data_IF_596033591908
#
_entry.id   IF_596033591908
#
_cell.length_a   1.000
_cell.length_b   1.000
_cell.length_c   1.000
_cell.angle_alpha   90.00
_cell.angle_beta   90.00
_cell.angle_gamma   90.00
#
_symmetry.space_group_name_H-M   'P 1'
#
loop_
_entity.id
_entity.type
_entity.pdbx_description
1 polymer ?
#
# COMPACT_ATOMS: atom_id res chain seq x y z
N UNK A 1 19.74 12.62 13.29
CA UNK A 1 20.67 13.23 12.48
C UNK A 1 20.92 13.48 10.49
N UNK A 2 20.47 12.52 10.12
CA UNK A 2 20.22 13.04 8.51
C UNK A 2 18.77 14.16 8.16
N UNK A 3 18.27 14.89 9.29
CA UNK A 3 17.41 16.19 8.74
C UNK A 3 18.62 17.62 9.48
N UNK A 4 19.21 17.21 10.61
CA UNK A 4 20.20 18.39 10.71
C UNK A 4 20.74 19.19 9.42
N UNK A 5 21.52 18.68 8.63
CA UNK A 5 22.02 18.99 7.35
C UNK A 5 21.73 20.24 6.78
N UNK A 6 20.50 19.91 6.55
CA UNK A 6 19.32 20.18 5.33
C UNK A 6 18.82 21.53 6.66
N UNK A 7 18.64 21.74 7.72
CA UNK A 7 17.57 22.73 8.17
C UNK A 7 18.53 23.70 9.05
N UNK A 8 19.81 23.29 9.25
CA UNK A 8 20.92 24.12 9.86
C UNK A 8 21.07 25.62 8.46
N UNK A 9 20.86 25.79 7.68
CA UNK A 9 20.37 27.14 6.76
C UNK A 9 19.16 27.52 7.34
N UNK A 10 18.31 27.73 7.95
CA UNK A 10 17.34 28.27 7.95
C UNK A 10 16.88 28.35 9.63
N UNK A 11 17.52 28.01 10.28
CA UNK A 11 17.91 27.90 11.77
C UNK A 11 17.48 26.44 12.60
N UNK A 12 18.05 26.55 13.91
CA UNK A 12 17.80 25.14 14.46
C UNK A 12 16.25 24.40 14.73
N UNK A 13 16.77 23.33 14.80
CA UNK A 13 15.54 22.00 14.98
C UNK A 13 15.10 22.41 16.39
N UNK A 14 13.83 23.17 16.66
CA UNK A 14 13.63 23.74 17.94
C UNK A 14 12.94 22.34 18.73
N UNK A 15 12.11 21.07 18.32
CA UNK A 15 11.69 19.93 18.36
C UNK A 15 11.22 19.10 17.40
N UNK A 16 11.31 17.38 17.63
CA UNK A 16 10.53 17.10 16.52
C UNK A 16 9.53 16.05 17.11
N UNK A 17 8.53 15.96 16.33
CA UNK A 17 7.08 16.13 17.11
C UNK A 17 6.94 13.77 17.01
N UNK A 18 7.57 13.54 18.09
CA UNK A 18 7.56 11.81 17.79
C UNK A 18 6.26 11.39 17.86
N UNK A 19 6.36 9.40 17.33
CA UNK A 19 4.80 9.51 17.34
C UNK A 19 4.94 9.06 18.36
N UNK A 20 3.41 8.73 19.12
CA UNK A 20 3.26 8.02 20.38
C UNK A 20 3.26 6.68 20.42
N UNK A 21 2.96 6.20 19.54
CA UNK A 21 2.80 4.16 19.11
C UNK A 21 3.44 4.04 17.56
N UNK A 22 4.75 4.21 17.82
CA UNK A 22 5.77 3.89 16.39
C UNK A 22 5.18 2.21 16.05
N UNK A 23 4.40 1.72 15.78
CA UNK A 23 4.37 0.77 15.69
C UNK A 23 2.90 0.03 14.87
N UNK A 24 2.76 -0.40 13.58
CA UNK A 24 2.07 -1.10 12.81
C UNK A 24 1.32 -0.17 12.41
N UNK A 25 1.41 0.99 11.95
CA UNK A 25 1.26 2.55 11.50
C UNK A 25 0.72 2.51 9.88
N UNK A 26 1.58 2.15 9.62
CA UNK A 26 1.44 1.86 8.07
C UNK A 26 0.21 1.15 7.33
N UNK A 27 -0.43 1.95 6.44
CA UNK A 27 -1.82 1.34 6.35
C UNK A 27 -1.81 0.98 4.99
N UNK A 28 -0.46 1.01 4.12
CA UNK A 28 -0.42 0.56 3.05
C UNK A 28 0.77 -0.60 3.43
N UNK A 29 0.20 -1.38 2.81
CA UNK A 29 1.62 -2.77 2.60
C UNK A 29 0.99 -3.00 1.16
N UNK A 30 3.05 -3.76 0.64
CA UNK A 30 2.91 -4.04 -0.72
C UNK A 30 4.23 -5.14 -0.43
N UNK A 31 3.99 -6.16 -1.23
CA UNK A 31 4.44 -7.26 -0.88
C UNK A 31 5.01 -8.04 -2.20
N UNK A 32 6.27 -9.05 -2.31
CA UNK A 32 6.20 -9.60 -3.97
C UNK A 32 6.20 -10.88 -2.92
N UNK A 33 6.36 -11.84 -4.58
CA UNK A 33 6.31 -12.79 -3.57
C UNK A 33 7.40 -13.91 -4.67
N UNK A 34 7.82 -14.84 -4.39
CA UNK A 34 8.61 -15.75 -4.96
C UNK A 34 8.87 -17.28 -4.22
N UNK A 35 10.06 -18.19 -4.51
CA UNK A 35 9.98 -19.15 -4.60
C UNK A 35 11.31 -19.13 -3.70
N UNK A 36 11.56 -19.59 -2.20
CA UNK A 36 13.02 -20.33 -1.65
C UNK A 36 13.54 -21.44 -2.48
N UNK A 37 14.48 -21.47 -2.24
CA UNK A 37 15.49 -22.82 -2.90
C UNK A 37 15.26 -24.10 -2.54
N UNK A 38 13.76 -24.69 -2.11
CA UNK A 38 12.96 -25.65 -1.30
C UNK A 38 11.89 -25.24 -2.42
N UNK A 39 11.65 -24.27 -3.16
CA UNK A 39 10.03 -24.47 -4.05
C UNK A 39 9.10 -24.02 -2.80
N UNK A 40 9.06 -23.56 -1.42
CA UNK A 40 8.49 -22.91 -0.98
C UNK A 40 7.93 -22.17 -1.52
N UNK A 41 6.81 -21.31 -1.36
CA UNK A 41 6.24 -19.73 -1.88
C UNK A 41 6.65 -18.90 -0.22
N UNK A 42 7.39 -17.80 -0.83
CA UNK A 42 7.94 -17.04 -0.02
C UNK A 42 7.11 -15.43 0.14
N UNK A 43 6.72 -14.56 0.72
CA UNK A 43 6.43 -13.52 0.47
C UNK A 43 7.37 -12.12 1.25
N UNK A 44 7.94 -11.11 0.74
CA UNK A 44 8.45 -9.54 1.14
C UNK A 44 8.56 -8.97 0.34
N UNK A 45 9.81 -8.48 0.30
CA UNK A 45 10.79 -7.26 -0.42
C UNK A 45 11.58 -7.53 -1.09
N UNK A 46 11.94 -7.08 -1.94
CA UNK A 46 13.22 -6.97 -3.23
C UNK A 46 14.63 -6.92 -2.38
N UNK A 47 15.75 -7.32 -2.10
CA UNK A 47 16.73 -6.41 -1.67
C UNK A 47 17.30 -5.61 -2.46
N UNK A 48 17.84 -4.93 -1.89
CA UNK A 48 18.16 -3.04 -2.41
C UNK A 48 18.66 -3.82 -3.90
N UNK A 49 18.33 -3.24 -4.98
CA UNK A 49 18.94 -3.34 -6.14
C UNK A 49 19.26 -5.26 -6.41
N UNK A 50 18.61 -5.44 -6.61
CA UNK A 50 18.39 -7.09 -6.83
C UNK A 50 16.82 -7.26 -6.89
N UNK A 51 16.63 -8.99 -7.85
CA UNK A 51 14.91 -9.32 -7.56
C UNK A 51 14.93 -9.98 -6.68
N UNK A 52 16.09 -10.58 -5.74
CA UNK A 52 16.10 -11.73 -4.71
C UNK A 52 14.84 -11.27 -3.68
N UNK A 53 13.42 -11.87 -3.14
CA UNK A 53 12.93 -11.39 -2.76
C UNK A 53 13.32 -11.88 -0.87
N UNK A 54 13.70 -11.10 -0.10
CA UNK A 54 13.94 -11.06 1.55
C UNK A 54 12.23 -11.85 1.92
N UNK A 55 12.16 -13.04 2.74
CA UNK A 55 11.26 -13.37 3.16
C UNK A 55 10.93 -12.29 4.75
N UNK A 56 9.66 -11.81 4.62
CA UNK A 56 9.60 -11.41 5.95
C UNK A 56 8.24 -11.81 6.34
N UNK A 57 8.01 -12.48 7.50
CA UNK A 57 6.95 -13.21 8.15
C UNK A 57 6.35 -12.15 9.24
N UNK A 58 6.98 -11.05 9.38
CA UNK A 58 6.25 -9.83 10.16
C UNK A 58 7.26 -8.92 10.27
N UNK A 59 6.51 -7.67 10.18
CA UNK A 59 6.93 -6.26 10.26
C UNK A 59 6.61 -5.38 10.95
N UNK A 60 7.19 -4.55 11.95
CA UNK A 60 7.10 -4.20 13.07
C UNK A 60 6.08 -2.22 12.22
N UNK A 61 5.91 -1.98 11.65
CA UNK A 61 5.60 -1.15 11.37
C UNK A 61 4.22 -1.05 10.11
N UNK A 62 4.32 -2.39 9.87
CA UNK A 62 3.25 -2.79 8.56
C UNK A 62 2.19 -3.03 9.52
N UNK A 63 0.89 -2.66 9.14
CA UNK A 63 -0.69 -2.89 9.81
C UNK A 63 -0.79 -4.61 9.59
N UNK A 64 -0.84 -4.62 10.97
CA UNK A 64 -1.19 -6.52 11.24
C UNK A 64 -1.94 -6.76 10.17
N UNK A 65 -3.53 -6.62 9.92
CA UNK A 65 -4.51 -7.14 9.31
C UNK A 65 -3.88 -7.20 7.91
N UNK A 66 -3.41 -6.43 7.39
CA UNK A 66 -2.68 -6.28 5.95
C UNK A 66 -1.37 -7.42 6.22
N UNK A 67 -0.92 -7.60 6.73
CA UNK A 67 0.23 -8.64 6.74
C UNK A 67 -0.52 -10.26 7.24
N UNK A 68 -1.88 -10.26 7.19
CA UNK A 68 -2.56 -11.58 7.93
C UNK A 68 -3.19 -11.63 6.35
N UNK A 69 -3.67 -10.95 5.82
CA UNK A 69 -3.99 -10.99 4.67
C UNK A 69 -2.97 -11.61 3.07
N UNK A 70 -1.91 -11.02 3.31
CA UNK A 70 -1.07 -11.25 2.36
C UNK A 70 -0.07 -12.78 2.29
N UNK A 71 -0.50 -13.32 4.11
CA UNK A 71 0.46 -14.63 4.27
C UNK A 71 -0.86 -15.91 3.86
N UNK A 72 -1.93 -15.04 3.92
CA UNK A 72 -3.12 -15.77 4.01
C UNK A 72 -3.20 -15.77 1.92
N UNK A 73 -3.08 -15.27 0.94
CA UNK A 73 -2.81 -15.13 -0.38
C UNK A 73 -1.62 -15.95 -0.56
N UNK A 74 -0.43 -15.80 0.23
CA UNK A 74 0.61 -16.51 0.26
C UNK A 74 0.58 -17.95 0.48
N UNK A 75 -0.49 -18.72 0.75
CA UNK A 75 -1.34 -19.74 1.47
C UNK A 75 -2.15 -20.32 0.35
N UNK A 76 -2.67 -19.54 -0.28
CA UNK A 76 -3.92 -20.16 -0.94
C UNK A 76 -3.12 -20.65 -3.17
N UNK A 77 -1.79 -19.68 -3.19
CA UNK A 77 -1.43 -20.00 -4.81
C UNK A 77 -1.49 -20.75 -5.30
N UNK A 78 -0.83 -21.72 -4.00
CA UNK A 78 -0.50 -23.29 -4.45
C UNK A 78 -1.75 -24.00 -4.54
N UNK A 79 -3.24 -24.04 -4.12
CA UNK A 79 -4.88 -24.32 -4.34
C UNK A 79 -4.97 -23.90 -5.47
N UNK A 80 -5.02 -22.53 -5.51
CA UNK A 80 -4.95 -22.02 -7.33
C UNK A 80 -4.38 -22.25 -8.29
N UNK A 81 -3.25 -22.52 -8.37
CA UNK A 81 -2.58 -22.55 -9.09
C UNK A 81 -1.92 -22.00 -9.97
N UNK A 82 -1.65 -20.73 -9.06
CA UNK A 82 -1.36 -19.02 -9.29
C UNK A 82 0.38 -19.49 -9.13
N UNK A 83 1.05 -18.97 -10.28
CA UNK A 83 2.35 -19.40 -9.78
C UNK A 83 2.90 -17.59 -9.62
N UNK A 84 4.16 -17.61 -8.91
CA UNK A 84 4.85 -16.56 -8.96
C UNK A 84 5.72 -16.39 -9.71
N UNK A 85 5.69 -14.61 -10.02
CA UNK A 85 6.41 -14.10 -11.40
C UNK A 85 7.99 -14.07 -11.06
N UNK A 86 8.46 -14.40 -12.23
CA UNK A 86 9.84 -13.98 -11.80
C UNK A 86 10.31 -12.90 -12.68
N UNK A 87 11.34 -11.69 -12.24
CA UNK A 87 11.55 -10.96 -13.16
C UNK A 87 12.37 -11.27 -14.00
N UNK A 88 13.22 -11.90 -13.59
CA UNK A 88 14.57 -12.25 -14.70
C UNK A 88 14.40 -12.98 -15.65
N UNK A 89 13.01 -14.32 -15.43
CA UNK A 89 12.79 -14.90 -16.92
C UNK A 89 11.81 -14.45 -17.32
N UNK A 90 10.65 -13.70 -17.21
CA UNK A 90 9.23 -13.12 -17.48
C UNK A 90 8.37 -14.29 -17.58
N UNK A 91 8.47 -15.19 -16.15
CA UNK A 91 7.66 -16.38 -16.10
C UNK A 91 6.75 -16.58 -15.12
N UNK A 92 5.42 -16.50 -15.13
CA UNK A 92 4.60 -16.64 -13.87
C UNK A 92 3.62 -15.61 -14.00
N UNK A 93 2.55 -15.36 -13.21
CA UNK A 93 1.53 -14.88 -13.45
C UNK A 93 1.44 -13.60 -12.13
N UNK A 94 1.80 -13.94 -10.89
CA UNK A 94 1.71 -13.12 -9.69
C UNK A 94 3.16 -12.74 -9.38
N UNK A 95 2.67 -11.07 -9.43
CA UNK A 95 3.95 -10.21 -9.19
C UNK A 95 4.32 -9.49 -7.93
N UNK A 96 3.33 -8.99 -7.45
CA UNK A 96 2.81 -7.85 -6.08
C UNK A 96 1.05 -8.30 -6.15
N UNK A 97 1.27 -8.29 -4.94
CA UNK A 97 -0.43 -8.01 -4.03
C UNK A 97 0.29 -6.29 -2.66
N UNK A 98 -0.61 -5.74 -3.02
CA UNK A 98 -0.94 -4.48 -2.70
C UNK A 98 -1.85 -4.35 -1.78
N UNK A 99 -2.20 -4.00 -0.22
CA UNK A 99 -3.15 -3.83 0.89
C UNK A 99 -3.28 -2.71 1.05
N UNK A 100 -4.08 -2.12 1.10
CA UNK A 100 -5.04 -0.56 1.48
C UNK A 100 -5.43 -0.84 2.41
N UNK A 101 -5.97 -0.54 3.76
CA UNK A 101 -6.69 0.31 5.18
C UNK A 101 -7.26 1.21 5.41
N UNK A 102 -8.13 1.57 5.39
CA UNK A 102 -8.49 3.07 5.79
C UNK A 102 -8.70 2.73 6.99
N UNK A 103 -7.78 3.77 7.64
CA UNK A 103 -7.59 3.75 9.32
C UNK A 103 -8.83 4.14 10.12
N UNK A 104 -9.87 4.97 9.61
CA UNK A 104 -10.93 5.58 10.14
C UNK A 104 -11.93 4.73 10.21
N UNK A 105 -12.68 4.26 8.66
CA UNK A 105 -13.27 3.19 8.29
C UNK A 105 -13.19 1.63 8.67
N UNK A 106 -12.22 1.15 8.60
CA UNK A 106 -11.48 -0.13 8.29
C UNK A 106 -11.87 -0.64 6.94
N UNK A 107 -12.19 -0.18 6.12
CA UNK A 107 -12.48 -0.84 4.95
C UNK A 107 -10.80 -1.26 4.16
N UNK A 108 -10.81 -2.34 3.56
CA UNK A 108 -9.98 -2.94 3.10
C UNK A 108 -9.71 -3.47 1.61
N UNK A 109 -8.98 -2.72 0.92
CA UNK A 109 -8.31 -3.05 -0.46
C UNK A 109 -7.40 -3.95 -0.97
N UNK A 110 -7.62 -5.13 -1.45
CA UNK A 110 -6.47 -6.21 -2.09
C UNK A 110 -6.65 -5.33 -3.47
N UNK A 111 -5.10 -5.03 -3.82
CA UNK A 111 -4.66 -5.31 -5.35
C UNK A 111 -3.56 -6.34 -5.33
N UNK A 112 -4.32 -7.43 -6.43
CA UNK A 112 -3.50 -8.29 -6.91
C UNK A 112 -2.70 -7.58 -7.79
N UNK A 113 -1.33 -7.46 -8.59
CA UNK A 113 -0.69 -7.14 -9.21
C UNK A 113 -0.36 -8.17 -10.45
N UNK A 114 -0.26 -8.34 -11.89
CA UNK A 114 -0.15 -9.97 -12.31
C UNK A 114 0.40 -9.55 -13.60
N UNK A 115 1.30 -10.68 -14.41
CA UNK A 115 1.76 -10.42 -15.50
C UNK A 115 0.45 -10.03 -16.85
N UNK A 116 -0.34 -11.24 -16.30
CA UNK A 116 -1.43 -11.66 -16.97
C UNK A 116 -3.21 -11.12 -16.71
N UNK A 117 -4.17 -10.57 -17.34
CA UNK A 117 -5.21 -10.35 -17.64
C UNK A 117 -5.87 -11.90 -16.83
N UNK A 118 -5.51 -13.03 -17.22
CA UNK A 118 -6.29 -14.34 -16.99
C UNK A 118 -5.76 -14.79 -16.02
N UNK A 119 -6.75 -14.04 -14.76
CA UNK A 119 -6.11 -15.30 -13.23
C UNK A 119 -7.37 -16.31 -12.91
N UNK A 120 -6.74 -17.42 -12.83
CA UNK A 120 -7.10 -19.02 -12.80
C UNK A 120 -8.40 -18.87 -10.96
N UNK A 121 -9.32 -18.95 -11.73
CA UNK A 121 -10.57 -19.22 -10.62
C UNK A 121 -10.79 -18.35 -9.95
N UNK A 122 -10.71 -17.00 -10.13
CA UNK A 122 -10.41 -15.52 -9.87
C UNK A 122 -11.93 -15.60 -9.50
N UNK A 123 -12.62 -15.79 -9.52
CA UNK A 123 -14.55 -15.33 -8.54
C UNK A 123 -14.29 -16.11 -6.94
N UNK A 124 -13.38 -17.65 -7.36
CA UNK A 124 -13.06 -18.89 -6.38
C UNK A 124 -12.39 -18.06 -5.35
N UNK A 125 -11.10 -17.43 -6.16
CA UNK A 125 -10.11 -16.72 -4.83
C UNK A 125 -10.51 -15.82 -4.08
N UNK A 126 -11.80 -14.94 -4.98
CA UNK A 126 -11.63 -14.29 -4.12
C UNK A 126 -12.66 -14.49 -3.07
N UNK A 127 -13.61 -15.14 -3.71
CA UNK A 127 -14.67 -15.80 -2.76
C UNK A 127 -14.11 -16.49 -1.23
N UNK A 128 -13.24 -17.22 -1.62
CA UNK A 128 -11.90 -18.22 -0.35
C UNK A 128 -11.38 -17.09 0.46
N UNK A 129 -10.95 -15.77 -0.27
CA UNK A 129 -10.24 -14.63 0.25
C UNK A 129 -11.02 -14.08 1.08
N UNK A 130 -12.38 -13.78 1.26
CA UNK A 130 -13.11 -12.96 1.80
C UNK A 130 -14.09 -13.87 2.56
N UNK A 131 -13.82 -15.11 2.53
CA UNK A 131 -14.54 -16.02 3.40
C UNK A 131 -13.69 -16.09 4.79
N UNK A 132 -12.24 -15.89 4.57
CA UNK A 132 -11.39 -15.64 5.68
C UNK A 132 -10.79 -14.30 6.46
N UNK A 133 -11.19 -13.48 5.19
CA UNK A 133 -10.83 -11.55 5.58
C UNK A 133 -12.33 -10.73 5.15
N UNK A 134 -13.50 -11.40 6.07
CA UNK A 134 -14.85 -10.36 5.91
C UNK A 134 -14.82 -8.79 5.35
N UNK A 135 -13.86 -8.43 6.13
CA UNK A 135 -13.37 -6.81 6.23
C UNK A 135 -12.58 -6.70 4.46
N UNK A 136 -12.95 -7.09 3.95
CA UNK A 136 -12.05 -7.06 2.66
C UNK A 136 -12.96 -6.12 1.78
N UNK A 137 -13.42 -4.78 1.19
CA UNK A 137 -14.40 -3.91 1.08
C UNK A 137 -14.47 -3.98 -0.73
N UNK A 138 -13.20 -4.78 -1.34
CA UNK A 138 -12.80 -4.21 -2.62
C UNK A 138 -11.60 -5.51 -3.18
N UNK A 139 -11.72 -6.26 -4.26
CA UNK A 139 -10.28 -6.49 -4.58
C UNK A 139 -10.37 -6.09 -5.82
N UNK A 140 -9.23 -6.10 -6.21
CA UNK A 140 -8.82 -5.34 -7.77
C UNK A 140 -7.33 -6.14 -8.75
N UNK A 141 -8.11 -6.69 -9.76
CA UNK A 141 -6.50 -7.45 -10.44
C UNK A 141 -6.16 -5.94 -11.06
N UNK A 142 -4.75 -6.02 -11.57
CA UNK A 142 -4.11 -4.74 -12.10
C UNK A 142 -3.11 -5.43 -12.62
N UNK A 143 -3.48 -5.29 -14.21
CA UNK A 143 -2.03 -5.84 -15.11
C UNK A 143 -1.26 -5.39 -14.98
N UNK A 144 -0.08 -5.47 -15.08
CA UNK A 144 1.18 -5.30 -15.24
C UNK A 144 2.17 -6.11 -16.10
N UNK A 145 2.30 -5.93 -17.56
CA UNK A 145 2.68 -7.11 -18.15
C UNK A 145 3.63 -6.44 -19.26
N UNK A 146 4.01 -5.19 -18.72
CA UNK A 146 5.62 -4.65 -18.53
C UNK A 146 6.66 -5.13 -18.30
N UNK A 147 7.87 -5.30 -18.59
CA UNK A 147 9.26 -5.33 -17.97
C UNK A 147 9.31 -3.74 -17.50
N UNK A 148 9.16 -3.30 -16.31
CA UNK A 148 9.71 -1.89 -15.56
C UNK A 148 9.63 -1.92 -14.37
N UNK A 149 10.29 -0.83 -13.74
CA UNK A 149 10.02 -1.11 -11.98
C UNK A 149 9.41 -0.41 -11.74
N UNK A 150 8.22 -0.31 -12.49
CA UNK A 150 6.97 0.33 -11.71
C UNK A 150 5.73 -1.21 -11.28
N UNK A 151 5.63 -0.70 -9.83
CA UNK A 151 4.47 -1.88 -9.07
C UNK A 151 3.42 -1.96 -9.90
N UNK A 152 2.76 -1.05 -10.49
CA UNK A 152 0.91 -0.47 -10.61
C UNK A 152 1.25 -0.44 -12.27
N UNK A 153 0.86 -1.60 -13.19
CA UNK A 153 0.56 -1.23 -14.79
C UNK A 153 -0.61 -0.43 -14.94
N UNK A 154 -1.34 0.03 -15.99
CA UNK A 154 -2.23 0.91 -16.35
C UNK A 154 -3.90 0.71 -16.38
N UNK A 155 -3.95 -0.97 -16.25
CA UNK A 155 -5.11 -1.47 -16.33
C UNK A 155 -5.71 -1.87 -15.20
N UNK A 156 -6.73 -2.14 -14.62
CA UNK A 156 -7.42 -2.87 -13.61
C UNK A 156 -8.63 -3.38 -14.22
N UNK A 157 -9.31 -4.19 -13.29
CA UNK A 157 -10.29 -5.30 -13.42
C UNK A 157 -10.75 -5.16 -12.00
N UNK A 158 -11.70 -5.15 -11.30
CA UNK A 158 -12.63 -4.90 -10.53
C UNK A 158 -13.00 -6.12 -10.40
N UNK A 159 -12.33 -6.68 -9.29
CA UNK A 159 -13.20 -8.49 -9.45
C UNK A 159 -14.18 -8.71 -8.03
N UNK A 160 -14.27 -7.82 -7.28
CA UNK A 160 -14.97 -7.31 -6.13
C UNK A 160 -15.01 -6.08 -5.45
N UNK A 161 -16.17 -5.50 -5.49
CA UNK A 161 -16.70 -4.52 -4.74
C UNK A 161 -16.44 -3.37 -5.52
N UNK A 162 -16.04 -1.78 -5.29
CA UNK A 162 -16.01 -0.93 -6.13
C UNK A 162 -15.40 0.02 -6.48
N UNK A 163 -14.08 -0.99 -6.43
CA UNK A 163 -12.22 -0.85 -6.53
C UNK A 163 -11.83 0.74 -6.23
N UNK A 164 -12.69 1.18 -5.08
CA UNK A 164 -11.57 1.38 -4.25
C UNK A 164 -12.33 1.84 -2.64
N UNK A 165 -11.30 2.35 -1.60
CA UNK A 165 -12.09 2.69 -0.13
C UNK A 165 -11.75 3.78 -0.22
N UNK A 166 -12.45 4.18 0.91
CA UNK A 166 -12.89 5.35 1.91
C UNK A 166 -12.13 5.21 3.27
N UNK A 167 -11.63 6.65 3.47
CA UNK A 167 -11.14 7.14 4.60
C UNK A 167 -11.29 8.81 4.97
N UNK A 168 -11.08 8.59 6.34
CA UNK A 168 -11.33 9.84 6.78
C UNK A 168 -9.73 10.06 7.21
N UNK A 169 -9.37 11.79 7.03
CA UNK A 169 -8.54 12.53 7.68
C UNK A 169 -8.03 13.72 7.99
N UNK A 170 -8.36 14.67 8.70
CA UNK A 170 -8.29 15.95 8.98
C UNK A 170 -9.93 16.33 9.36
N UNK A 171 -10.94 14.77 9.48
CA UNK A 171 -12.05 15.02 9.78
C UNK A 171 -12.91 15.74 7.92
N UNK A 172 -12.19 15.13 6.82
CA UNK A 172 -12.74 14.94 5.13
C UNK A 172 -12.70 13.68 4.83
N UNK A 173 -13.55 13.07 3.90
CA UNK A 173 -13.61 11.83 3.64
C UNK A 173 -13.02 11.95 2.22
N UNK A 174 -12.08 11.13 1.64
CA UNK A 174 -11.01 10.42 1.13
C UNK A 174 -11.55 9.35 0.01
N UNK A 175 -11.47 9.56 -0.99
CA UNK A 175 -11.43 8.01 -2.04
C UNK A 175 -10.43 7.81 -2.49
N UNK A 176 -9.74 6.15 -2.26
CA UNK A 176 -8.53 6.10 -2.36
C UNK A 176 -9.08 4.86 -3.45
N UNK A 177 -7.83 5.01 -4.63
CA UNK A 177 -7.91 3.96 -5.86
C UNK A 177 -6.65 3.22 -5.08
N UNK A 178 -6.49 2.11 -6.17
CA UNK A 178 -5.15 1.74 -6.42
C UNK A 178 -3.81 2.61 -6.43
N UNK A 179 -4.05 3.53 -7.42
CA UNK A 179 -3.11 4.67 -7.82
C UNK A 179 -2.70 5.63 -7.19
N UNK A 180 -3.90 5.77 -6.17
CA UNK A 180 -4.09 7.26 -5.29
C UNK A 180 -2.73 7.24 -4.51
N UNK A 181 -2.10 8.27 -4.60
CA UNK A 181 -0.97 8.38 -3.33
C UNK A 181 -1.94 9.28 -2.13
N UNK A 182 -1.85 8.94 -1.35
CA UNK A 182 -2.43 8.45 0.44
C UNK A 182 -1.30 8.60 1.23
N UNK A 183 -1.26 9.32 2.09
CA UNK A 183 -0.10 8.99 3.64
C UNK A 183 -0.31 7.92 4.04
N UNK A 184 0.80 7.19 4.29
CA UNK A 184 0.91 6.14 4.82
C UNK A 184 0.75 5.79 6.25
N UNK A 185 0.80 7.00 7.00
CA UNK A 185 0.57 7.16 8.19
C UNK A 185 -0.19 7.89 8.63
N UNK A 186 -1.61 7.85 9.02
CA UNK A 186 -2.52 9.15 9.27
C UNK A 186 -2.78 9.76 10.58
N UNK A 187 -2.14 9.29 11.40
CA UNK A 187 -2.20 9.96 13.28
C UNK A 187 -0.67 11.00 12.75
N UNK A 188 0.11 10.45 12.31
CA UNK A 188 1.44 11.77 12.04
C UNK A 188 0.89 12.71 11.00
N UNK A 189 0.62 12.61 9.68
CA UNK A 189 -0.02 13.15 8.60
C UNK A 189 -1.37 14.21 9.53
N UNK A 190 -2.01 14.12 10.37
CA UNK A 190 -3.18 14.91 10.72
C UNK A 190 -1.99 15.87 11.52
N UNK A 191 -1.17 15.53 12.41
CA UNK A 191 0.03 16.19 13.32
C UNK A 191 0.62 17.42 12.50
N UNK A 192 1.25 16.44 10.97
CA UNK A 192 2.08 17.86 10.29
C UNK A 192 1.07 18.74 9.84
N UNK A 193 0.22 18.14 9.01
CA UNK A 193 -0.95 18.80 8.07
C UNK A 193 -1.35 20.07 9.29
N UNK A 194 -2.04 19.51 10.45
CA UNK A 194 -2.14 20.41 11.51
C UNK A 194 -1.41 21.57 11.78
N UNK A 195 0.42 21.50 11.84
CA UNK A 195 1.39 22.26 11.84
C UNK A 195 1.55 22.83 10.64
N UNK A 196 1.40 22.78 9.62
CA UNK A 196 1.06 22.85 8.34
C UNK A 196 0.14 24.48 8.26
N UNK A 197 -1.09 24.24 8.42
CA UNK A 197 -2.10 24.99 8.45
C UNK A 197 -1.60 26.25 10.02
N UNK A 198 -1.00 25.68 10.74
CA UNK A 198 -1.24 26.63 12.40
C UNK A 198 0.01 27.73 11.40
N UNK A 199 1.15 27.51 11.10
CA UNK A 199 2.02 28.14 10.33
C UNK A 199 1.86 28.92 8.99
N UNK A 200 0.86 28.77 8.38
CA UNK A 200 0.38 29.16 7.32
C UNK A 200 -0.67 30.40 8.05
N UNK A 201 -0.82 30.15 9.40
CA UNK A 201 -1.65 31.78 9.84
C UNK A 201 -2.60 32.40 8.32
N UNK A 202 -3.55 31.16 8.20
CA UNK A 202 -4.57 31.85 7.62
C UNK A 202 -5.74 32.04 8.20
N UNK A 203 -6.10 34.02 7.44
CA UNK A 203 -7.35 34.37 8.36
C UNK A 203 -8.56 33.94 7.87
N UNK A 204 -8.83 32.86 6.43
CA UNK A 204 -9.82 32.76 5.55
C UNK A 204 -9.99 33.95 4.49
N UNK A 205 -9.37 34.60 4.30
CA UNK A 205 -8.81 35.91 3.41
C UNK A 205 -7.96 35.31 2.14
N UNK A 206 -7.56 34.63 2.41
CA UNK A 206 -6.32 34.35 1.39
C UNK A 206 -6.60 33.51 0.18
N UNK A 207 -6.07 33.38 -0.77
CA UNK A 207 -5.82 32.88 -1.74
C UNK A 207 -4.90 31.53 -1.95
N UNK A 208 -5.07 30.42 -1.37
CA UNK A 208 -4.19 29.23 -1.32
C UNK A 208 -4.37 28.20 -2.65
N UNK A 209 -2.98 28.55 -2.61
CA UNK A 209 -2.97 27.08 -4.25
C UNK A 209 -2.05 26.08 -3.51
N UNK A 210 -2.86 24.81 -3.46
CA UNK A 210 -1.93 23.37 -3.46
C UNK A 210 -1.74 22.57 -4.66
N UNK A 211 -0.34 23.29 -4.61
CA UNK A 211 0.77 23.11 -6.02
C UNK A 211 1.00 21.09 -5.71
N UNK A 212 0.60 20.56 -6.93
CA UNK A 212 0.63 18.86 -6.88
C UNK A 212 -0.51 18.32 -6.18
N UNK A 213 -1.47 18.71 -5.88
CA UNK A 213 -2.63 18.41 -4.77
C UNK A 213 -2.59 17.07 -4.27
N UNK A 214 -2.96 16.53 -5.82
CA UNK A 214 -3.05 14.84 -5.98
C UNK A 214 -4.46 14.77 -5.73
N UNK A 215 -5.12 13.89 -4.74
CA UNK A 215 -6.23 14.07 -4.31
C UNK A 215 -7.02 14.92 -3.38
N UNK A 216 -6.05 16.02 -2.86
CA UNK A 216 -6.38 17.20 -1.92
C UNK A 216 -6.56 16.68 -0.83
N UNK A 217 -5.28 15.94 -0.32
CA UNK A 217 -5.10 15.59 1.47
C UNK A 217 -4.77 16.87 2.31
N UNK A 218 -4.39 17.74 1.85
CA UNK A 218 -3.77 18.86 2.35
C UNK A 218 -4.12 20.43 2.24
N UNK A 219 -5.04 20.55 1.21
CA UNK A 219 -5.91 21.78 0.73
C UNK A 219 -7.22 21.52 1.08
#
# INVERSE_FOLDING_TARGET
EQGEGMVKMFGGVKAVIGMKDPYFYRNKVHAVFDRDRKGNIISGIYEAGTHRVVSIEQCLIEDKKSQEIIRTIRGMLKSFKIKTYDEDTGYGLLRHVLVRRGFSTGEVMVVLVVASPIFPSKNNFVKALRKVHPEISTVVLNINDKNTSMVLGEREIVLYGKGFIRDTLCGKSFRISPKSFYQVNPVQTELLYGKAVEFAGLTGKEKVIDAYCGIGTIG
#
